data_IF_829614642084
#
_entry.id   IF_829614642084
#
_cell.length_a   1.000
_cell.length_b   1.000
_cell.length_c   1.000
_cell.angle_alpha   90.00
_cell.angle_beta   90.00
_cell.angle_gamma   90.00
#
_symmetry.space_group_name_H-M   'P 1'
#
loop_
_entity.id
_entity.type
_entity.pdbx_description
1 polymer ?
#
# COMPACT_ATOMS: atom_id res chain seq x y z
N UNK A 1 -23.49 -13.69 3.76
CA UNK A 1 -21.89 -14.43 3.52
C UNK A 1 -21.60 -12.75 3.06
N UNK A 2 -20.86 -11.92 3.46
CA UNK A 2 -19.79 -11.09 2.92
C UNK A 2 -19.63 -11.54 1.79
N UNK A 3 -19.45 -11.25 0.49
CA UNK A 3 -18.84 -10.58 -0.94
C UNK A 3 -17.07 -10.54 -0.73
N UNK A 4 -16.28 -11.27 -0.64
CA UNK A 4 -14.69 -10.79 -1.45
C UNK A 4 -14.21 -10.89 -2.44
N UNK A 5 -13.83 -9.22 -2.51
CA UNK A 5 -13.09 -8.93 -3.49
C UNK A 5 -11.32 -9.00 -3.80
N UNK A 6 -11.03 -8.87 -4.27
CA UNK A 6 -9.77 -8.98 -4.40
C UNK A 6 -9.21 -7.94 -5.38
N UNK A 7 -8.56 -6.80 -4.84
CA UNK A 7 -7.51 -5.74 -6.01
C UNK A 7 -6.30 -5.88 -6.13
N UNK A 8 -5.80 -5.96 -7.54
CA UNK A 8 -4.49 -5.79 -7.83
C UNK A 8 -3.79 -4.75 -8.16
N UNK A 9 -2.63 -4.83 -8.19
CA UNK A 9 -1.75 -3.24 -8.30
C UNK A 9 -1.31 -3.84 -10.14
N UNK A 10 -1.70 -5.12 -10.49
CA UNK A 10 -0.39 -5.41 -11.61
C UNK A 10 1.11 -6.28 -11.55
N UNK A 11 0.89 -6.06 -9.95
CA UNK A 11 2.59 -6.30 -10.02
C UNK A 11 3.04 -7.75 -9.85
N UNK A 12 4.12 -8.05 -10.36
CA UNK A 12 4.61 -9.61 -10.45
C UNK A 12 4.68 -10.29 -8.86
N UNK A 13 5.00 -9.06 -8.47
CA UNK A 13 5.42 -10.01 -6.44
C UNK A 13 3.74 -10.25 -6.43
N UNK A 14 2.48 -10.01 -6.70
CA UNK A 14 1.07 -10.91 -6.26
C UNK A 14 0.88 -11.66 -6.75
N UNK A 15 1.42 -12.31 -7.65
CA UNK A 15 1.46 -13.69 -8.31
C UNK A 15 2.67 -14.58 -8.08
N UNK A 16 3.94 -14.01 -7.77
CA UNK A 16 4.97 -14.92 -7.57
C UNK A 16 4.68 -15.07 -5.66
N UNK A 17 3.91 -14.45 -5.33
CA UNK A 17 3.89 -14.59 -3.68
C UNK A 17 2.65 -15.04 -3.28
N UNK A 18 1.40 -15.61 -4.39
CA UNK A 18 0.01 -15.45 -4.10
C UNK A 18 -0.56 -14.91 -3.36
N UNK A 19 -0.54 -13.49 -3.41
CA UNK A 19 -1.18 -12.47 -2.25
C UNK A 19 -1.93 -11.48 -3.43
N UNK A 20 -2.96 -10.26 -2.74
CA UNK A 20 -3.35 -8.93 -3.76
C UNK A 20 -3.04 -8.36 -2.94
N UNK A 21 -2.86 -7.03 -4.19
CA UNK A 21 -2.81 -5.91 -3.11
C UNK A 21 -3.77 -5.52 -2.10
N UNK A 22 -5.19 -5.45 -1.95
CA UNK A 22 -5.93 -5.52 -1.27
C UNK A 22 -7.10 -6.14 -1.20
N UNK A 23 -8.01 -6.43 -0.15
CA UNK A 23 -9.26 -7.68 -0.50
C UNK A 23 -10.13 -6.54 0.58
N UNK A 24 -11.01 -6.62 -0.69
CA UNK A 24 -12.56 -5.93 0.17
C UNK A 24 -13.30 -6.91 0.81
N UNK A 25 -13.35 -7.59 2.24
CA UNK A 25 -14.47 -8.16 2.73
C UNK A 25 -15.63 -7.69 3.64
N UNK A 26 -16.84 -7.19 2.69
CA UNK A 26 -17.72 -6.83 3.13
C UNK A 26 -17.69 -5.12 3.94
N UNK A 27 -17.81 -4.72 4.84
CA UNK A 27 -17.33 -3.23 4.66
C UNK A 27 -16.29 -2.90 5.18
N UNK A 28 -15.01 -4.42 5.30
CA UNK A 28 -13.50 -4.09 5.82
C UNK A 28 -12.45 -4.34 4.21
N UNK A 29 -11.69 -3.31 4.68
CA UNK A 29 -10.65 -3.29 3.71
C UNK A 29 -9.45 -3.70 4.19
N UNK A 30 -8.56 -4.54 3.34
CA UNK A 30 -7.15 -4.96 4.29
C UNK A 30 -6.29 -4.97 3.07
N UNK A 31 -5.50 -3.79 3.06
CA UNK A 31 -4.28 -3.28 2.34
C UNK A 31 -2.99 -4.14 2.87
N UNK A 32 -2.70 -4.81 2.11
CA UNK A 32 -1.04 -5.83 1.97
C UNK A 32 -0.28 -4.91 2.16
N UNK A 33 1.21 -5.37 2.43
CA UNK A 33 2.12 -4.89 2.71
C UNK A 33 2.17 -4.45 1.41
N UNK A 34 2.56 -2.32 1.67
CA UNK A 34 2.94 -1.97 0.65
C UNK A 34 4.06 -1.57 0.19
N UNK A 35 5.15 -1.26 -0.55
CA UNK A 35 6.11 -0.47 -0.50
C UNK A 35 6.12 0.72 -1.40
N UNK A 36 7.27 1.40 -1.89
CA UNK A 36 7.57 2.17 -2.52
C UNK A 36 7.76 1.93 -3.88
N UNK A 37 7.80 1.11 -4.64
CA UNK A 37 7.91 0.29 -5.71
C UNK A 37 6.78 1.40 -6.53
N UNK A 38 7.17 1.48 -7.54
CA UNK A 38 6.09 1.60 -9.19
C UNK A 38 6.25 0.21 -9.69
N UNK A 39 4.73 -0.15 -8.84
CA UNK A 39 4.48 -1.60 -9.63
C UNK A 39 4.11 -2.13 -10.97
N UNK A 40 3.87 -1.15 -12.30
CA UNK A 40 3.85 -0.77 -13.42
C UNK A 40 5.32 -1.16 -13.87
N UNK A 41 6.30 -0.41 -13.19
CA UNK A 41 7.50 0.03 -13.68
C UNK A 41 8.38 -1.08 -13.36
N UNK A 42 7.84 -1.54 -12.32
CA UNK A 42 8.53 -2.65 -11.32
C UNK A 42 10.06 -1.93 -11.13
N UNK A 43 10.19 -0.39 -10.46
CA UNK A 43 11.14 0.01 -10.14
C UNK A 43 11.18 1.19 -9.04
N UNK A 44 11.89 1.49 -8.28
CA UNK A 44 12.03 1.97 -6.46
C UNK A 44 13.12 2.92 -6.61
N UNK A 45 12.84 4.05 -5.83
CA UNK A 45 13.70 5.20 -5.68
C UNK A 45 14.66 4.85 -5.16
N UNK A 46 16.24 5.43 -4.40
CA UNK A 46 16.70 5.10 -3.88
C UNK A 46 16.79 5.87 -2.54
N UNK A 47 15.48 6.96 -2.71
CA UNK A 47 15.23 7.98 -1.23
C UNK A 47 14.21 7.90 -0.55
N UNK A 48 14.48 7.27 0.62
CA UNK A 48 13.00 7.04 1.31
C UNK A 48 12.11 7.82 1.87
N UNK A 49 12.14 9.24 1.43
CA UNK A 49 11.23 10.24 0.70
C UNK A 49 10.39 9.33 -0.10
N UNK A 50 11.22 9.60 -1.52
CA UNK A 50 10.53 9.58 -2.34
C UNK A 50 9.48 8.09 -2.10
N UNK A 51 10.42 7.17 -1.95
CA UNK A 51 9.91 5.75 -1.68
C UNK A 51 8.29 5.69 -0.83
N UNK A 52 8.41 6.72 0.45
CA UNK A 52 7.33 6.92 1.32
C UNK A 52 6.33 7.24 0.29
N UNK A 53 6.30 8.66 -0.26
CA UNK A 53 5.25 9.19 -1.22
C UNK A 53 4.41 8.53 -2.35
N UNK A 54 5.27 7.33 -2.74
CA UNK A 54 5.32 6.06 -3.66
C UNK A 54 4.49 5.28 -3.10
N UNK A 55 4.92 5.14 -1.88
CA UNK A 55 3.66 3.51 -1.54
C UNK A 55 2.37 4.50 -0.68
N UNK A 56 2.47 5.51 -0.43
CA UNK A 56 0.93 6.17 -0.18
C UNK A 56 0.51 6.22 -0.98
N UNK A 57 0.99 6.52 -2.90
CA UNK A 57 -0.15 6.58 -4.16
C UNK A 57 -0.01 5.43 -3.99
N UNK A 58 0.25 3.99 -3.86
CA UNK A 58 -0.04 2.65 -3.98
C UNK A 58 -1.49 2.35 -3.21
N UNK A 59 -1.71 2.86 -2.05
CA UNK A 59 -2.33 2.76 -1.05
C UNK A 59 -3.35 3.54 -1.52
N UNK A 60 -3.52 4.54 -1.81
CA UNK A 60 -4.41 5.59 -2.34
C UNK A 60 -5.07 5.04 -3.36
N UNK A 61 -4.65 4.63 -4.44
CA UNK A 61 -5.07 3.88 -5.69
C UNK A 61 -5.54 2.62 -5.35
N UNK A 62 -5.31 1.40 -4.53
CA UNK A 62 -5.71 0.85 -4.24
C UNK A 62 -7.02 0.87 -3.04
N UNK A 63 -7.06 1.72 -2.31
CA UNK A 63 -8.42 2.30 -1.42
C UNK A 63 -9.50 2.72 -2.52
N UNK A 64 -9.10 3.28 -3.53
CA UNK A 64 -9.76 4.18 -4.58
C UNK A 64 -10.45 3.11 -5.52
N UNK A 65 -9.83 2.23 -5.83
CA UNK A 65 -10.77 0.85 -6.32
C UNK A 65 -11.76 0.08 -5.22
N UNK A 66 -11.12 0.16 -3.93
CA UNK A 66 -12.34 -1.03 -3.16
C UNK A 66 -13.34 0.63 -2.54
N UNK A 67 -13.55 1.54 -3.22
CA UNK A 67 -14.56 3.03 -3.15
C UNK A 67 -14.20 3.49 -1.69
N UNK A 68 -12.97 3.43 -1.10
CA UNK A 68 -12.47 4.22 -0.10
C UNK A 68 -11.40 5.00 -0.43
N UNK A 69 -11.19 6.29 0.60
CA UNK A 69 -10.02 7.18 0.46
C UNK A 69 -9.25 6.95 1.46
N UNK A 70 -7.79 7.67 1.82
CA UNK A 70 -7.10 7.62 3.05
C UNK A 70 -7.60 8.29 4.50
N UNK A 71 -8.73 8.52 4.53
CA UNK A 71 -9.47 9.03 5.39
C UNK A 71 -10.19 8.36 6.41
N UNK A 72 -10.38 6.89 4.96
CA UNK A 72 -10.99 5.81 5.69
C UNK A 72 -10.36 5.04 6.79
N UNK A 73 -8.99 5.50 6.86
CA UNK A 73 -8.22 4.37 7.25
C UNK A 73 -8.37 4.24 8.82
N UNK A 74 -8.33 3.06 9.67
CA UNK A 74 -8.47 3.19 10.51
C UNK A 74 -7.32 2.74 11.91
N UNK A 75 -6.62 1.98 10.89
CA UNK A 75 -5.22 1.63 11.67
C UNK A 75 -3.80 1.52 9.95
N UNK A 76 -2.96 1.77 10.92
CA UNK A 76 -1.31 1.33 9.46
C UNK A 76 -0.50 1.19 10.48
N UNK A 77 0.47 0.03 10.09
CA UNK A 77 1.68 0.19 10.61
C UNK A 77 2.50 0.40 9.46
N UNK A 78 3.67 0.46 10.21
CA UNK A 78 5.02 1.44 9.49
C UNK A 78 5.94 0.56 9.84
N UNK A 79 6.45 0.05 8.70
CA UNK A 79 7.79 -0.78 8.59
C UNK A 79 9.09 0.12 8.43
N UNK A 80 9.76 0.54 8.90
CA UNK A 80 11.46 1.44 8.67
C UNK A 80 12.25 0.13 8.88
N UNK A 81 13.38 0.31 7.62
CA UNK A 81 14.43 -0.75 7.99
C UNK A 81 15.53 0.33 8.96
N UNK A 82 15.18 1.48 9.38
CA UNK A 82 16.16 2.19 10.09
C UNK A 82 15.42 3.23 11.04
N UNK A 83 15.14 2.87 12.22
CA UNK A 83 14.21 3.98 13.12
C UNK A 83 14.28 5.32 13.02
N UNK A 84 15.60 5.74 12.53
CA UNK A 84 16.33 7.09 12.36
C UNK A 84 15.32 7.69 11.47
N UNK A 85 14.93 6.93 10.74
CA UNK A 85 14.01 7.53 9.20
C UNK A 85 12.71 7.93 9.97
N UNK A 86 11.84 7.70 10.71
CA UNK A 86 10.67 8.16 11.24
C UNK A 86 10.86 9.76 11.00
N UNK A 87 11.92 10.47 11.75
CA UNK A 87 12.01 11.69 11.72
C UNK A 87 11.73 12.71 10.28
N UNK A 88 13.00 11.68 9.76
CA UNK A 88 12.79 12.30 8.33
C UNK A 88 11.20 12.00 7.27
N UNK A 89 10.44 10.79 7.26
CA UNK A 89 9.48 10.38 6.76
C UNK A 89 8.14 10.97 7.83
N UNK A 90 7.84 11.37 8.88
CA UNK A 90 6.92 11.72 9.36
C UNK A 90 5.96 12.62 8.75
N UNK A 91 6.51 13.75 8.26
CA UNK A 91 5.76 14.58 7.29
C UNK A 91 5.03 14.03 6.31
N UNK A 92 5.11 12.84 5.47
CA UNK A 92 4.37 12.24 4.96
C UNK A 92 3.24 11.06 5.30
N UNK A 93 3.62 10.63 6.64
CA UNK A 93 2.79 9.81 7.29
C UNK A 93 1.04 10.47 7.64
#
# INVERSE_FOLDING_TARGET
MAERRLISSGSSFEAVAGYSRAVVDGSDVFVSGTTGFDYARMTIDDDPLAQAHQCFRNIAQALGEAGCTLDDVVRVHYLLTDASLFGTLAPVF
#
